data_IF_073307174319
#
_entry.id   IF_073307174319
#
_cell.length_a   1.000
_cell.length_b   1.000
_cell.length_c   1.000
_cell.angle_alpha   90.00
_cell.angle_beta   90.00
_cell.angle_gamma   90.00
#
_symmetry.space_group_name_H-M   'P 1'
#
loop_
_entity.id
_entity.type
_entity.pdbx_description
1 polymer ?
#
# COMPACT_ATOMS: atom_id res chain seq x y z
N UNK A 1 -7.87 -14.72 -5.71
CA UNK A 1 -7.84 -12.93 -5.75
C UNK A 1 -8.98 -12.90 -6.96
N UNK A 2 -9.50 -11.50 -6.24
CA UNK A 2 -10.75 -10.68 -6.66
C UNK A 2 -9.60 -10.37 -8.10
N UNK A 3 -10.69 -10.21 -9.45
CA UNK A 3 -10.22 -9.85 -10.52
C UNK A 3 -10.51 -7.86 -10.32
N UNK A 4 -9.21 -7.58 -10.40
CA UNK A 4 -9.37 -5.74 -10.62
C UNK A 4 -9.67 -5.54 -11.59
N UNK A 5 -10.39 -5.01 -12.02
CA UNK A 5 -10.87 -4.65 -13.65
C UNK A 5 -10.27 -3.33 -13.99
N UNK A 6 -10.16 -2.56 -12.91
CA UNK A 6 -9.43 -1.10 -13.10
C UNK A 6 -8.18 -0.96 -13.62
N UNK A 7 -7.19 -2.40 -13.81
CA UNK A 7 -5.69 -2.28 -14.14
C UNK A 7 -4.77 -1.07 -13.06
N UNK A 8 -3.30 -1.16 -13.31
CA UNK A 8 -2.49 -0.98 -12.56
C UNK A 8 -2.37 0.75 -12.85
N UNK A 9 -2.37 1.15 -11.57
CA UNK A 9 -1.87 2.24 -11.24
C UNK A 9 -0.50 3.12 -12.62
N UNK A 10 0.30 2.43 -12.22
CA UNK A 10 1.00 3.05 -13.06
C UNK A 10 1.29 2.89 -14.49
N UNK A 11 0.41 2.03 -15.55
CA UNK A 11 -0.71 2.48 -16.62
C UNK A 11 -1.17 3.83 -16.76
N UNK A 12 -2.18 4.01 -15.95
CA UNK A 12 -2.63 5.20 -16.02
C UNK A 12 -1.48 6.46 -15.67
N UNK A 13 -0.65 6.38 -15.10
CA UNK A 13 0.87 7.45 -14.73
C UNK A 13 1.23 7.42 -16.20
N UNK A 14 1.65 6.27 -16.82
CA UNK A 14 2.67 6.40 -18.10
C UNK A 14 1.71 7.17 -19.49
N UNK A 15 0.34 6.75 -19.04
CA UNK A 15 -0.58 7.28 -20.35
C UNK A 15 -0.32 9.10 -20.15
N UNK A 16 -0.81 9.63 -18.47
CA UNK A 16 -0.92 10.76 -18.36
C UNK A 16 0.34 11.81 -18.42
N UNK A 17 1.33 10.93 -18.38
CA UNK A 17 2.67 11.58 -18.42
C UNK A 17 3.45 12.21 -17.01
N UNK A 18 2.46 13.06 -16.04
CA UNK A 18 2.51 13.20 -14.83
C UNK A 18 1.26 13.68 -14.29
N UNK A 19 0.98 12.85 -13.25
CA UNK A 19 -0.15 13.19 -12.67
C UNK A 19 -0.60 14.77 -12.19
N UNK A 20 -1.52 15.27 -11.80
CA UNK A 20 -1.81 16.91 -10.85
C UNK A 20 -1.80 16.11 -9.45
N UNK A 21 -1.19 17.96 -8.73
CA UNK A 21 -0.50 17.40 -7.41
C UNK A 21 -2.32 16.60 -6.94
N UNK A 22 -3.27 16.73 -7.09
CA UNK A 22 -4.46 15.93 -6.64
C UNK A 22 -4.64 14.83 -6.74
N UNK A 23 -4.45 13.98 -7.61
CA UNK A 23 -4.12 12.66 -7.71
C UNK A 23 -3.34 12.07 -6.91
N UNK A 24 -1.69 12.92 -7.14
CA UNK A 24 -0.84 12.40 -6.04
C UNK A 24 -1.03 12.27 -4.71
N UNK A 25 -1.67 13.18 -4.35
CA UNK A 25 -2.09 13.39 -2.26
C UNK A 25 -3.15 12.15 -2.75
N UNK A 26 -4.75 11.90 -3.50
CA UNK A 26 -5.59 11.12 -3.38
C UNK A 26 -4.91 9.80 -3.31
N UNK A 27 -3.94 9.25 -3.87
CA UNK A 27 -3.94 7.86 -3.74
C UNK A 27 -2.60 7.86 -2.77
N UNK A 28 -1.49 8.43 -2.37
CA UNK A 28 -0.72 8.77 -1.74
C UNK A 28 -1.11 8.43 -0.28
N UNK A 29 -2.97 9.23 0.07
CA UNK A 29 -3.62 8.64 1.35
C UNK A 29 -4.01 7.44 1.55
N UNK A 30 -4.65 7.37 0.59
CA UNK A 30 -4.88 5.62 0.42
C UNK A 30 -3.60 4.41 0.76
N UNK A 31 -2.78 4.76 -0.22
CA UNK A 31 -1.60 3.72 0.50
C UNK A 31 -1.22 3.77 1.80
N UNK A 32 -1.04 5.36 2.60
CA UNK A 32 -0.68 5.29 3.88
C UNK A 32 -1.51 4.94 4.37
N UNK A 33 -2.87 4.86 4.42
CA UNK A 33 -3.99 4.22 4.90
C UNK A 33 -3.84 2.30 4.80
N UNK A 34 -3.48 2.40 3.67
CA UNK A 34 -3.38 0.88 3.90
C UNK A 34 -2.24 0.13 4.39
N UNK A 35 -0.96 0.77 4.36
CA UNK A 35 0.17 0.50 5.24
C UNK A 35 0.23 0.93 6.55
N UNK A 36 -0.77 1.72 6.88
CA UNK A 36 -1.29 1.64 8.14
C UNK A 36 -1.61 0.58 9.22
N UNK A 37 -3.03 0.10 8.29
CA UNK A 37 -3.45 -0.80 8.66
C UNK A 37 -3.41 -2.36 8.84
N UNK A 38 -2.17 -2.55 7.73
CA UNK A 38 -1.33 -3.57 7.91
C UNK A 38 -0.61 -3.22 8.76
N UNK A 39 0.35 -2.35 9.23
CA UNK A 39 1.08 -2.21 10.59
C UNK A 39 0.54 -2.03 11.54
N UNK A 40 -0.53 -2.00 11.91
CA UNK A 40 -1.75 -2.15 13.05
C UNK A 40 -1.46 -3.76 13.26
N UNK A 41 -1.62 -4.63 12.39
CA UNK A 41 -1.55 -6.21 12.15
C UNK A 41 0.06 -6.80 12.48
N UNK A 42 0.29 -5.83 12.52
CA UNK A 42 2.11 -6.25 12.57
C UNK A 42 2.85 -7.17 11.36
N UNK A 43 1.91 -6.73 10.24
CA UNK A 43 2.35 -6.97 9.19
C UNK A 43 3.26 -6.17 8.25
N UNK A 44 4.58 -6.18 7.65
CA UNK A 44 4.82 -5.06 6.96
C UNK A 44 4.83 -5.69 5.16
N UNK A 45 4.83 -5.10 4.34
CA UNK A 45 4.67 -5.16 3.01
C UNK A 45 5.92 -5.67 2.20
N UNK A 46 6.63 -4.46 2.70
CA UNK A 46 7.96 -4.56 1.85
C UNK A 46 8.25 -4.63 0.46
N UNK A 47 7.13 -4.73 -0.02
CA UNK A 47 7.12 -4.01 -2.09
C UNK A 47 6.69 -3.60 -2.45
N UNK A 48 7.22 -2.01 -1.95
CA UNK A 48 5.86 -0.98 -2.22
C UNK A 48 6.43 -0.22 -3.50
N UNK A 49 5.88 -0.60 -4.46
CA UNK A 49 5.81 -0.84 -6.24
C UNK A 49 4.80 0.11 -7.05
N UNK A 50 5.16 0.59 -7.97
CA UNK A 50 3.69 1.24 -8.97
C UNK A 50 2.82 -0.13 -9.36
N UNK A 51 3.96 -1.49 -9.78
CA UNK A 51 3.23 -2.31 -10.34
C UNK A 51 2.35 -3.22 -9.13
N UNK A 52 2.40 -3.03 -7.95
CA UNK A 52 1.63 -3.25 -7.08
C UNK A 52 0.68 -2.67 -6.38
N UNK A 53 0.05 -1.26 -7.17
CA UNK A 53 -0.91 -0.64 -7.07
C UNK A 53 -1.89 -0.61 -7.98
N UNK A 54 -2.93 -1.52 -7.96
CA UNK A 54 -4.13 -2.11 -8.64
C UNK A 54 -5.22 -0.89 -8.56
N UNK A 55 -6.13 -0.64 -9.62
CA UNK A 55 -7.07 0.21 -9.32
C UNK A 55 -8.39 -0.52 -8.97
N UNK A 56 -9.10 -0.81 -8.08
CA UNK A 56 -10.70 -1.37 -8.49
C UNK A 56 -11.35 -0.39 -10.02
N UNK A 57 -12.86 -1.22 -9.59
CA UNK A 57 -13.88 -0.74 -10.49
C UNK A 57 -14.42 0.79 -10.20
N UNK A 58 -14.23 1.62 -9.22
CA UNK A 58 -13.84 2.69 -8.96
C UNK A 58 -12.67 3.85 -8.30
N UNK A 59 -11.85 3.06 -9.26
CA UNK A 59 -10.67 3.67 -9.01
C UNK A 59 -9.92 4.41 -7.74
N UNK A 60 -10.12 3.16 -6.89
CA UNK A 60 -9.65 3.07 -5.51
C UNK A 60 -8.45 2.80 -5.59
N UNK A 61 -7.38 2.54 -5.07
CA UNK A 61 -5.83 1.74 -4.32
C UNK A 61 -6.19 0.38 -3.75
N UNK A 62 -5.56 -0.67 -4.76
CA UNK A 62 -5.67 -2.05 -3.61
C UNK A 62 -4.20 -2.19 -4.30
N UNK A 63 -3.47 -2.77 -2.58
CA UNK A 63 -2.28 -3.14 -2.60
C UNK A 63 -2.22 -4.89 -2.68
N UNK A 64 -1.47 -5.45 -4.00
CA UNK A 64 -1.33 -6.41 -4.51
C UNK A 64 -0.52 -7.14 -4.34
N UNK A 65 -0.14 -8.86 -4.45
CA UNK A 65 0.88 -9.52 -4.47
C UNK A 65 2.03 -9.37 -2.79
N UNK A 66 1.28 -9.96 -1.55
CA UNK A 66 1.61 -9.77 -0.70
C UNK A 66 2.78 -11.01 -0.40
N UNK A 67 3.70 -11.40 -1.82
CA UNK A 67 4.48 -12.55 -1.70
C UNK A 67 6.11 -11.76 -0.81
N UNK A 68 6.24 -11.06 -0.72
CA UNK A 68 7.32 -10.02 0.53
C UNK A 68 6.45 -9.57 1.46
N UNK A 69 5.56 -9.88 1.82
CA UNK A 69 5.12 -9.40 3.10
C UNK A 69 5.46 -10.42 4.14
N UNK A 70 5.51 -9.75 5.82
CA UNK A 70 6.46 -10.57 6.85
C UNK A 70 5.27 -9.99 7.97
N UNK A 71 4.94 -11.36 8.62
CA UNK A 71 4.07 -10.89 9.97
C UNK A 71 5.70 -10.67 11.05
N UNK A 72 5.39 -9.49 11.42
CA UNK A 72 6.67 -8.51 12.86
C UNK A 72 6.13 -8.46 13.91
N UNK A 73 5.92 -9.19 15.06
CA UNK A 73 5.28 -9.06 16.08
C UNK A 73 6.37 -7.96 16.81
N UNK A 74 5.97 -6.77 17.40
CA UNK A 74 6.82 -6.22 18.05
C UNK A 74 7.64 -6.86 18.93
N UNK A 75 8.48 -6.14 18.84
CA UNK A 75 9.68 -7.25 19.74
C UNK A 75 9.24 -6.50 21.57
N UNK A 76 8.59 -7.92 22.15
CA UNK A 76 9.20 -7.59 23.48
C UNK A 76 10.37 -6.75 24.14
N UNK A 77 11.07 -6.19 23.58
CA UNK A 77 11.83 -5.49 24.18
C UNK A 77 12.26 -3.93 24.60
N UNK A 78 11.54 -3.64 25.22
CA UNK A 78 11.42 -2.52 25.53
C UNK A 78 10.29 -1.97 27.07
N UNK A 79 10.37 -3.08 27.64
CA UNK A 79 9.74 -3.51 29.27
C UNK A 79 10.26 -3.88 30.08
N UNK A 80 11.76 -3.40 30.44
CA UNK A 80 12.89 -3.40 30.97
C UNK A 80 13.41 -2.36 31.44
N UNK A 81 13.03 -1.01 31.15
CA UNK A 81 13.74 0.19 32.17
C UNK A 81 12.20 0.77 32.00
N UNK A 82 12.22 1.53 33.33
CA UNK A 82 10.99 1.92 34.37
C UNK A 82 10.32 1.10 34.73
N UNK A 83 10.45 0.39 35.88
CA UNK A 83 9.88 -0.28 37.05
C UNK A 83 11.11 0.70 38.44
#
# INVERSE_FOLDING_TARGET
MEFLPGGELFSYFRQAGRFKGSAIRFYACEIILALEYLHNLSIVYRDLKLENLVLDATGHVKLTDFGFSKYVPERLTENMIFS
#
